data_IF_730884503500
#
_entry.id   IF_730884503500
#
_cell.length_a   1.000
_cell.length_b   1.000
_cell.length_c   1.000
_cell.angle_alpha   90.00
_cell.angle_beta   90.00
_cell.angle_gamma   90.00
#
_symmetry.space_group_name_H-M   'P 1'
#
loop_
_entity.id
_entity.type
_entity.pdbx_description
1 polymer ?
#
# COMPACT_ATOMS: atom_id res chain seq x y z
N UNK A 1 16.98 32.14 -11.07
CA UNK A 1 16.45 32.23 -9.53
C UNK A 1 15.07 31.91 -9.72
N UNK A 2 14.46 32.50 -9.83
CA UNK A 2 12.80 32.24 -9.51
C UNK A 2 12.29 30.89 -10.04
N UNK A 3 12.39 30.36 -10.88
CA UNK A 3 12.46 28.76 -11.12
C UNK A 3 13.01 27.72 -10.52
N UNK A 4 13.86 28.12 -9.60
CA UNK A 4 14.41 27.06 -8.65
C UNK A 4 13.83 27.41 -6.81
N UNK A 5 13.55 28.64 -6.59
CA UNK A 5 12.73 28.83 -5.72
C UNK A 5 11.55 28.34 -5.33
N UNK A 6 10.87 28.25 -6.67
CA UNK A 6 9.37 28.10 -6.78
C UNK A 6 9.43 26.13 -6.62
N UNK A 7 10.31 25.78 -6.95
CA UNK A 7 10.55 24.37 -7.27
C UNK A 7 10.52 23.78 -5.81
N UNK A 8 11.67 24.54 -4.91
CA UNK A 8 12.06 24.48 -3.79
C UNK A 8 10.61 24.77 -3.32
N UNK A 9 10.22 25.64 -2.90
CA UNK A 9 8.87 25.41 -2.21
C UNK A 9 7.94 24.34 -2.88
N UNK A 10 7.33 24.20 -3.78
CA UNK A 10 6.94 23.16 -4.31
C UNK A 10 7.25 21.56 -3.11
N UNK A 11 8.14 21.87 -3.28
CA UNK A 11 9.27 20.60 -2.63
C UNK A 11 8.76 20.87 -1.11
N UNK A 12 9.40 21.92 -0.62
CA UNK A 12 8.85 22.07 0.88
C UNK A 12 7.52 22.09 1.04
N UNK A 13 6.67 22.41 0.78
CA UNK A 13 4.91 22.14 0.87
C UNK A 13 4.80 20.80 0.20
N UNK A 14 4.97 20.25 -0.39
CA UNK A 14 4.71 18.98 -0.39
C UNK A 14 4.98 17.91 0.66
N UNK A 15 6.33 17.83 1.46
CA UNK A 15 6.62 17.69 2.46
C UNK A 15 6.06 18.05 4.04
N UNK A 16 5.66 19.44 3.73
CA UNK A 16 5.18 19.51 5.12
C UNK A 16 3.53 19.36 4.93
N UNK A 17 2.79 19.30 4.01
CA UNK A 17 1.55 18.86 3.65
C UNK A 17 1.71 17.28 4.17
N UNK A 18 2.61 15.90 3.71
CA UNK A 18 2.62 14.57 4.09
C UNK A 18 2.56 14.71 5.55
N UNK A 19 3.31 15.46 6.10
CA UNK A 19 4.14 15.48 7.94
C UNK A 19 2.30 15.85 8.71
N UNK A 20 1.87 16.87 8.22
CA UNK A 20 0.78 17.86 8.69
C UNK A 20 -0.44 17.35 8.69
N UNK A 21 -0.36 16.26 7.86
CA UNK A 21 -2.17 15.67 7.11
C UNK A 21 -1.72 14.47 7.82
N UNK A 22 -2.75 13.46 8.23
CA UNK A 22 -2.76 12.66 8.93
C UNK A 22 -3.38 11.45 7.84
N UNK A 23 -3.61 11.41 7.01
CA UNK A 23 -4.43 11.14 6.33
C UNK A 23 -4.06 9.36 5.83
N UNK A 24 -2.43 8.79 6.17
CA UNK A 24 -1.91 7.55 6.01
C UNK A 24 -1.99 6.46 7.47
N UNK A 25 -2.36 7.44 8.22
CA UNK A 25 -1.50 7.17 9.95
C UNK A 25 -2.64 6.24 10.45
N UNK A 26 -3.88 5.79 9.80
CA UNK A 26 -4.96 4.79 10.40
C UNK A 26 -4.63 3.62 9.76
N UNK A 27 -4.15 3.05 11.24
CA UNK A 27 -3.72 1.30 11.22
C UNK A 27 -5.12 0.44 10.66
N UNK A 28 -4.72 -0.26 9.91
CA UNK A 28 -6.29 -1.28 8.95
C UNK A 28 -6.49 -1.74 10.41
N UNK A 29 -5.98 -2.78 10.38
CA UNK A 29 -6.75 -4.02 11.82
C UNK A 29 -5.48 -4.27 12.76
N UNK A 30 -5.80 -4.69 14.02
CA UNK A 30 -4.62 -5.11 15.12
C UNK A 30 -3.66 -6.39 14.27
N UNK A 31 -3.64 -7.44 13.59
CA UNK A 31 -2.89 -8.36 12.81
C UNK A 31 -2.77 -8.20 11.76
N UNK A 32 -2.90 -6.99 11.33
CA UNK A 32 -2.41 -6.56 9.74
C UNK A 32 -1.12 -5.50 10.62
N UNK A 33 -0.44 -5.53 11.61
CA UNK A 33 0.87 -4.51 11.95
C UNK A 33 1.79 -4.71 10.48
N UNK A 34 1.95 -5.69 9.75
CA UNK A 34 3.02 -5.89 9.02
C UNK A 34 2.95 -5.35 7.91
N UNK A 35 1.78 -5.13 7.43
CA UNK A 35 1.01 -4.04 6.24
C UNK A 35 1.64 -2.76 6.79
N UNK A 36 1.04 -2.39 7.59
CA UNK A 36 1.33 -0.81 8.37
C UNK A 36 2.97 -0.74 8.09
N UNK A 37 3.55 -1.04 8.99
CA UNK A 37 5.04 -1.39 9.01
C UNK A 37 5.74 -1.19 7.64
N UNK A 38 5.21 -1.82 6.38
CA UNK A 38 5.69 -1.67 5.08
C UNK A 38 5.58 -0.65 4.60
N UNK A 39 4.30 -0.64 4.80
CA UNK A 39 3.69 1.16 4.07
C UNK A 39 4.67 2.12 4.32
N UNK A 40 4.72 2.41 6.02
CA UNK A 40 5.66 3.05 6.88
C UNK A 40 6.92 3.79 6.39
N UNK A 41 7.50 2.17 6.31
CA UNK A 41 9.01 1.67 5.65
C UNK A 41 8.86 2.59 4.58
N UNK A 42 8.14 2.28 3.21
CA UNK A 42 7.94 2.32 2.00
C UNK A 42 7.62 4.03 1.82
N UNK A 43 7.32 4.91 2.84
CA UNK A 43 7.05 6.38 3.17
C UNK A 43 8.28 6.71 2.94
N UNK A 44 8.58 6.49 4.64
CA UNK A 44 9.69 6.68 4.57
C UNK A 44 10.86 6.91 3.82
N UNK A 45 11.45 5.99 3.28
CA UNK A 45 12.23 5.59 2.03
C UNK A 45 12.00 6.51 1.03
N UNK A 46 11.01 6.31 0.34
CA UNK A 46 10.92 6.77 -0.90
C UNK A 46 10.38 8.17 -0.70
N UNK A 47 10.28 8.77 0.44
CA UNK A 47 9.85 10.03 0.56
C UNK A 47 11.64 10.70 1.21
N UNK A 48 12.25 9.89 1.52
CA UNK A 48 14.06 10.64 1.67
C UNK A 48 14.48 10.75 0.48
N UNK A 49 14.16 9.61 -0.68
CA UNK A 49 14.64 9.37 -2.12
C UNK A 49 13.88 10.52 -3.00
N UNK A 50 12.61 10.86 -2.87
CA UNK A 50 12.11 12.03 -3.28
C UNK A 50 13.00 13.39 -3.30
N UNK A 51 12.68 13.76 -2.01
CA UNK A 51 13.31 14.92 -1.26
C UNK A 51 14.59 15.41 -2.09
N UNK A 52 15.70 13.89 -2.06
CA UNK A 52 17.22 13.72 -2.28
C UNK A 52 16.79 14.48 -3.69
N UNK A 53 16.04 14.24 -4.59
CA UNK A 53 16.59 14.21 -6.15
C UNK A 53 15.73 15.78 -6.32
N UNK A 54 14.99 15.79 -5.22
CA UNK A 54 13.92 17.17 -5.91
C UNK A 54 15.12 18.05 -5.09
N UNK A 55 15.77 18.22 -4.73
CA UNK A 55 17.14 18.82 -3.72
C UNK A 55 17.92 19.32 -4.75
N UNK A 56 18.42 18.09 -5.55
CA UNK A 56 19.62 17.99 -6.59
C UNK A 56 19.46 18.39 -7.33
N UNK A 57 17.70 18.37 -8.04
CA UNK A 57 17.28 19.26 -9.01
C UNK A 57 17.32 20.69 -9.06
N UNK A 58 16.78 21.37 -8.07
CA UNK A 58 17.11 22.58 -6.82
C UNK A 58 18.64 22.89 -7.12
N UNK A 59 19.34 22.27 -6.80
CA UNK A 59 20.73 22.45 -6.74
C UNK A 59 21.11 22.73 -8.28
N UNK A 60 21.44 22.01 -9.31
CA UNK A 60 21.30 21.98 -10.74
C UNK A 60 20.81 23.15 -11.50
N UNK A 61 19.41 23.50 -11.02
CA UNK A 61 18.77 24.93 -11.93
C UNK A 61 19.38 25.97 -11.62
N UNK A 62 19.66 26.07 -10.47
CA UNK A 62 20.17 27.41 -9.26
C UNK A 62 21.90 27.60 -9.66
N UNK A 63 22.51 26.21 -9.79
CA UNK A 63 24.10 26.50 -10.04
C UNK A 63 24.46 26.50 -11.27
N UNK A 64 23.59 25.61 -12.27
CA UNK A 64 23.98 25.83 -13.88
C UNK A 64 22.93 26.78 -14.49
N UNK A 65 22.65 27.89 -14.24
CA UNK A 65 21.69 28.73 -14.71
C UNK A 65 22.94 28.81 -16.10
N UNK A 66 21.97 29.57 -17.08
CA UNK A 66 22.82 30.11 -18.26
C UNK A 66 23.63 31.36 -17.93
N UNK A 67 24.64 31.61 -18.42
CA UNK A 67 25.47 32.86 -18.45
C UNK A 67 26.50 32.68 -19.53
N UNK A 68 26.31 34.21 -19.86
CA UNK A 68 26.81 34.49 -21.76
C UNK A 68 28.39 33.66 -22.18
N UNK A 69 29.51 33.87 -21.10
CA UNK A 69 30.37 33.68 -20.88
C UNK A 69 30.83 32.06 -20.76
N UNK A 70 29.62 31.29 -20.47
CA UNK A 70 30.28 30.19 -19.82
C UNK A 70 28.86 29.28 -21.00
N UNK A 71 30.20 27.99 -21.66
CA UNK A 71 29.73 26.81 -22.58
C UNK A 71 29.85 25.69 -21.87
N UNK A 72 28.65 25.71 -21.92
CA UNK A 72 28.40 23.65 -20.96
C UNK A 72 28.84 22.71 -22.37
N UNK A 73 29.52 21.86 -21.69
CA UNK A 73 30.73 20.52 -21.83
C UNK A 73 29.39 19.72 -22.96
N UNK A 74 30.50 19.18 -23.81
CA UNK A 74 29.61 18.20 -24.28
C UNK A 74 29.23 17.13 -24.52
N UNK A 75 28.51 16.34 -23.07
CA UNK A 75 29.28 14.84 -22.91
C UNK A 75 27.87 14.13 -22.74
N UNK A 76 27.41 13.57 -24.31
CA UNK A 76 26.37 13.21 -23.85
C UNK A 76 25.97 11.70 -23.32
N UNK A 77 26.96 11.20 -22.83
CA UNK A 77 27.26 9.85 -22.37
C UNK A 77 28.00 9.70 -21.14
N UNK A 78 27.71 9.32 -19.56
CA UNK A 78 28.49 8.90 -18.96
C UNK A 78 27.87 7.76 -18.42
N UNK A 79 28.56 6.62 -18.98
CA UNK A 79 28.48 5.04 -18.76
C UNK A 79 29.12 4.81 -17.42
N UNK A 80 30.04 5.58 -16.74
CA UNK A 80 30.23 5.46 -15.57
C UNK A 80 29.09 5.77 -14.34
N UNK A 81 28.17 6.64 -14.48
CA UNK A 81 27.54 7.28 -14.01
C UNK A 81 25.96 6.95 -14.00
N UNK A 82 25.77 6.01 -15.12
CA UNK A 82 24.50 5.42 -15.60
C UNK A 82 24.15 4.06 -14.76
N UNK A 83 25.67 3.49 -14.95
CA UNK A 83 26.20 1.98 -14.09
C UNK A 83 25.53 2.23 -12.68
N UNK A 84 26.63 3.67 -11.80
CA UNK A 84 25.98 3.73 -10.75
C UNK A 84 24.34 3.66 -10.11
N UNK A 85 24.04 4.58 -10.92
CA UNK A 85 22.39 5.06 -10.67
C UNK A 85 21.72 4.07 -11.10
N UNK A 86 21.60 3.11 -11.89
CA UNK A 86 20.98 1.63 -12.44
C UNK A 86 21.26 0.68 -11.22
N UNK A 87 22.46 0.30 -10.79
CA UNK A 87 22.55 -0.28 -9.64
C UNK A 87 22.04 0.08 -8.52
N UNK A 88 22.55 1.41 -8.33
CA UNK A 88 21.64 2.24 -7.47
C UNK A 88 19.94 1.91 -6.88
N UNK A 89 19.52 2.13 -7.86
CA UNK A 89 18.01 2.32 -8.18
C UNK A 89 17.30 0.45 -8.05
N UNK A 90 18.22 -0.46 -8.48
CA UNK A 90 18.30 -1.68 -8.44
C UNK A 90 18.36 -2.04 -7.24
N UNK A 91 18.88 -1.87 -5.93
CA UNK A 91 18.96 -1.69 -5.24
C UNK A 91 18.28 -1.88 -4.18
N UNK A 92 18.08 -0.59 -3.89
CA UNK A 92 16.97 0.43 -3.35
C UNK A 92 15.61 -0.56 -3.92
N UNK A 93 15.25 -0.90 -4.84
CA UNK A 93 13.70 -1.60 -5.20
C UNK A 93 13.88 -2.47 -4.71
N UNK A 94 14.65 -3.59 -5.03
CA UNK A 94 14.75 -4.86 -4.08
C UNK A 94 14.79 -5.36 -2.98
N UNK A 95 15.73 -3.79 -2.20
CA UNK A 95 15.44 -4.34 -0.76
C UNK A 95 13.89 -3.30 -0.03
N UNK A 96 13.68 -2.54 -1.02
CA UNK A 96 11.99 -2.09 -0.33
C UNK A 96 10.94 -3.54 -1.23
N UNK A 97 11.34 -4.39 -2.15
CA UNK A 97 10.66 -5.48 -2.20
C UNK A 97 10.15 -6.81 -1.35
N UNK A 98 11.96 -6.98 -0.75
CA UNK A 98 12.14 -7.84 -0.01
C UNK A 98 10.74 -8.08 1.23
N UNK A 99 10.46 -6.94 1.96
CA UNK A 99 9.88 -6.79 3.55
C UNK A 99 7.98 -6.95 2.46
N UNK A 100 8.37 -6.67 1.56
CA UNK A 100 6.83 -6.65 1.15
C UNK A 100 6.61 -8.21 0.67
N UNK A 101 7.16 -8.56 0.15
CA UNK A 101 7.20 -10.20 0.11
C UNK A 101 7.04 -10.98 0.90
N UNK A 102 7.44 -10.71 2.22
CA UNK A 102 7.58 -11.75 3.38
C UNK A 102 6.00 -11.28 3.82
N UNK A 103 5.54 -10.02 4.46
CA UNK A 103 4.48 -9.88 4.36
C UNK A 103 3.23 -10.23 3.82
N UNK A 104 3.37 -10.04 2.52
CA UNK A 104 2.49 -11.33 1.56
C UNK A 104 2.61 -12.25 1.53
N UNK A 105 3.77 -13.25 1.95
CA UNK A 105 4.14 -14.53 2.50
C UNK A 105 3.43 -14.91 3.55
N UNK A 106 2.95 -14.07 4.34
CA UNK A 106 2.45 -14.40 5.52
C UNK A 106 0.93 -14.21 5.71
N UNK A 107 0.24 -13.02 4.76
CA UNK A 107 -0.61 -13.02 4.50
C UNK A 107 -1.53 -14.35 3.68
N UNK A 108 -0.72 -15.02 2.75
CA UNK A 108 -1.13 -15.82 1.81
C UNK A 108 -1.60 -17.52 2.35
N UNK A 109 -0.57 -17.43 3.79
CA UNK A 109 -0.20 -18.59 4.42
C UNK A 109 -0.97 -18.41 5.46
N UNK A 110 -2.36 -19.06 5.29
CA UNK A 110 -3.36 -19.22 6.44
C UNK A 110 -2.69 -19.82 7.90
N UNK A 111 -2.77 -19.34 9.22
CA UNK A 111 -2.64 -19.76 10.05
C UNK A 111 -3.51 -21.09 10.50
N UNK A 112 -3.17 -22.11 11.41
CA UNK A 112 -4.21 -23.05 11.56
C UNK A 112 -4.87 -23.21 12.39
N UNK A 113 -5.32 -21.84 13.10
CA UNK A 113 -6.21 -21.45 13.92
C UNK A 113 -6.85 -20.20 13.93
N UNK A 114 -6.67 -19.87 12.42
CA UNK A 114 -7.24 -18.62 12.10
C UNK A 114 -8.99 -19.05 12.17
N UNK A 115 -9.74 -17.85 12.07
CA UNK A 115 -11.13 -17.91 12.33
C UNK A 115 -11.53 -17.71 10.79
N UNK A 116 -12.74 -19.29 10.27
CA UNK A 116 -12.76 -18.99 9.11
C UNK A 116 -14.32 -18.16 9.01
N UNK A 117 -14.48 -16.91 8.02
CA UNK A 117 -15.48 -15.79 7.58
C UNK A 117 -15.95 -16.32 5.90
N UNK A 118 -16.66 -16.80 5.72
CA UNK A 118 -17.54 -16.57 4.91
C UNK A 118 -18.68 -15.14 4.55
N UNK A 119 -18.27 -14.70 3.47
CA UNK A 119 -17.99 -13.32 2.87
C UNK A 119 -19.17 -13.14 1.82
N UNK A 120 -20.09 -13.05 1.63
CA UNK A 120 -21.10 -12.53 0.64
C UNK A 120 -20.84 -11.00 0.08
N UNK A 121 -20.83 -10.90 -1.12
CA UNK A 121 -20.91 -9.02 -1.81
C UNK A 121 -21.92 -9.29 -2.84
N UNK A 122 -23.29 -8.22 -2.98
CA UNK A 122 -23.56 -8.01 -4.15
C UNK A 122 -24.00 -6.44 -4.01
N UNK A 123 -24.60 -6.20 -5.33
CA UNK A 123 -24.86 -4.85 -5.02
C UNK A 123 -25.11 -4.06 -4.17
N UNK A 124 -24.81 -2.94 -3.28
CA UNK A 124 -25.36 -2.39 -2.11
C UNK A 124 -25.36 -3.01 -1.06
N UNK A 125 -24.50 -4.16 -0.88
CA UNK A 125 -24.52 -5.28 0.80
C UNK A 125 -23.56 -6.34 0.79
N UNK A 126 -23.32 -6.40 1.83
CA UNK A 126 -22.55 -7.43 2.41
C UNK A 126 -22.72 -7.96 3.44
N UNK A 127 -22.69 -9.60 3.41
CA UNK A 127 -22.91 -10.58 4.74
C UNK A 127 -22.00 -11.17 4.84
N UNK A 128 -22.08 -11.41 6.12
CA UNK A 128 -20.77 -12.30 6.99
C UNK A 128 -21.42 -13.31 7.62
N UNK A 129 -20.55 -14.59 7.38
CA UNK A 129 -21.56 -15.92 7.86
C UNK A 129 -19.57 -16.16 9.04
N UNK A 130 -20.23 -16.59 10.39
CA UNK A 130 -19.12 -16.85 11.29
C UNK A 130 -19.69 -18.12 11.72
N UNK A 131 -18.57 -18.78 12.29
CA UNK A 131 -18.52 -20.27 12.97
C UNK A 131 -19.26 -19.58 14.45
N UNK A 132 -20.18 -20.81 14.28
CA UNK A 132 -20.41 -21.14 15.57
C UNK A 132 -19.97 -20.89 16.65
N UNK A 133 -20.42 -21.29 17.83
CA UNK A 133 -18.99 -21.91 19.23
C UNK A 133 -18.56 -22.45 19.06
N UNK A 134 -18.79 -24.08 18.09
CA UNK A 134 -17.58 -25.01 17.39
C UNK A 134 -16.42 -24.83 16.78
N UNK A 135 -16.66 -23.29 16.30
CA UNK A 135 -15.54 -22.73 15.73
C UNK A 135 -15.83 -23.18 13.82
N UNK A 136 -16.73 -23.93 13.87
CA UNK A 136 -16.47 -24.38 12.35
C UNK A 136 -18.32 -23.89 11.66
N UNK A 137 -18.04 -23.60 10.19
CA UNK A 137 -18.59 -23.14 9.24
C UNK A 137 -19.55 -23.95 8.78
N UNK A 138 -20.84 -23.89 9.14
CA UNK A 138 -21.89 -24.97 8.70
C UNK A 138 -21.83 -25.62 7.34
N UNK A 139 -22.58 -26.44 6.85
CA UNK A 139 -22.74 -26.79 5.59
C UNK A 139 -23.63 -26.44 4.72
N UNK A 140 -22.98 -26.06 3.48
CA UNK A 140 -23.67 -25.07 2.41
C UNK A 140 -24.03 -26.48 1.47
N UNK A 141 -25.40 -25.83 0.52
CA UNK A 141 -25.80 -26.28 -0.38
C UNK A 141 -26.26 -25.40 -1.71
N UNK A 142 -25.78 -25.69 -3.28
CA UNK A 142 -26.40 -24.65 -3.95
C UNK A 142 -28.17 -24.58 -4.14
N UNK A 143 -28.37 -26.04 -4.22
CA UNK A 143 -29.90 -26.10 -4.07
C UNK A 143 -30.94 -25.57 -2.70
N UNK A 144 -30.26 -24.86 -1.88
CA UNK A 144 -30.69 -24.27 -0.93
C UNK A 144 -30.67 -22.87 -0.44
N UNK A 145 -29.99 -22.27 -1.93
CA UNK A 145 -30.00 -20.41 -2.23
C UNK A 145 -31.48 -20.45 -2.47
N UNK A 146 -31.67 -19.54 -1.82
CA UNK A 146 -32.52 -18.41 -1.99
C UNK A 146 -32.86 -17.07 -1.54
N UNK A 147 -33.58 -16.16 -1.98
CA UNK A 147 -33.88 -14.81 -0.97
C UNK A 147 -33.61 -14.79 0.45
N UNK A 148 -34.07 -15.61 1.05
CA UNK A 148 -34.16 -15.93 2.52
C UNK A 148 -32.34 -16.11 3.26
N UNK A 149 -32.35 -17.49 1.88
CA UNK A 149 -31.08 -18.25 2.43
C UNK A 149 -29.99 -18.21 1.21
N UNK A 150 -29.13 -16.96 1.04
CA UNK A 150 -28.23 -16.61 0.44
C UNK A 150 -27.18 -17.76 0.20
N UNK A 151 -26.37 -17.91 1.46
CA UNK A 151 -25.42 -18.75 1.87
C UNK A 151 -25.95 -20.39 0.94
N UNK A 152 -27.01 -20.31 1.27
CA UNK A 152 -27.67 -21.98 1.28
C UNK A 152 -27.29 -22.84 2.04
N UNK A 153 -27.45 -22.76 3.28
CA UNK A 153 -26.89 -23.04 4.69
C UNK A 153 -27.94 -24.37 5.16
N UNK A 154 -28.13 -25.19 5.32
CA UNK A 154 -28.62 -26.11 6.07
C UNK A 154 -29.12 -26.03 6.80
N UNK A 155 -30.49 -26.14 7.33
CA UNK A 155 -30.82 -25.41 8.29
C UNK A 155 -31.09 -27.09 9.37
N UNK A 156 -30.75 -28.11 9.19
CA UNK A 156 -30.42 -28.86 9.97
C UNK A 156 -29.04 -29.28 10.91
N UNK A 157 -28.28 -28.04 10.39
CA UNK A 157 -26.86 -27.51 11.27
C UNK A 157 -27.42 -26.04 11.87
N UNK A 158 -28.20 -25.69 12.42
CA UNK A 158 -29.30 -24.64 12.60
C UNK A 158 -27.77 -23.87 14.09
N UNK A 159 -27.01 -24.55 14.86
CA UNK A 159 -26.35 -24.33 16.12
C UNK A 159 -24.88 -23.43 15.95
N UNK A 160 -24.66 -23.61 14.58
CA UNK A 160 -23.04 -23.12 13.90
C UNK A 160 -22.97 -21.77 13.58
N UNK A 161 -23.89 -21.01 13.20
CA UNK A 161 -23.80 -20.07 12.90
C UNK A 161 -23.99 -18.56 13.32
N UNK A 162 -23.86 -17.65 12.46
CA UNK A 162 -24.08 -15.96 13.03
C UNK A 162 -24.01 -15.21 11.20
N UNK A 163 -24.98 -14.84 11.32
CA UNK A 163 -25.24 -13.62 10.26
C UNK A 163 -25.15 -12.42 10.73
N UNK A 164 -24.06 -11.76 10.15
CA UNK A 164 -24.58 -10.50 10.35
C UNK A 164 -24.67 -9.90 8.74
N UNK A 165 -25.23 -8.16 8.55
CA UNK A 165 -25.96 -7.61 7.93
C UNK A 165 -25.72 -6.91 7.16
N UNK A 166 -24.67 -5.75 6.77
CA UNK A 166 -24.76 -4.67 6.83
C UNK A 166 -25.08 -4.30 5.33
N UNK A 167 -26.21 -3.07 5.43
CA UNK A 167 -26.39 -2.31 4.47
C UNK A 167 -26.13 -1.67 4.35
N UNK A 168 -25.21 -0.52 3.34
CA UNK A 168 -24.71 0.12 2.81
C UNK A 168 -25.96 1.40 2.33
N UNK A 169 -26.44 2.48 3.40
CA UNK A 169 -27.68 3.02 2.54
C UNK A 169 -27.07 4.28 1.89
#
# INVERSE_FOLDING_TARGET
>A
MHAGIIFFLVVLGSVLFHIFTPWYWTDIASNWKGMDDTITLTFWVGGGVFVAVCLFMVYCVLKFQHKEERRSEYKPEDKKLERILTWATTLGVAALLAPGLIVWNQYVNVPKNAIHVDVMAWQWGWQYRLPGEDGKLGTTKVVNINDNNPFGINYIALNHYIIISERII
#
